data_IF_057840822013
#
_entry.id   IF_057840822013
#
_cell.length_a   1.000
_cell.length_b   1.000
_cell.length_c   1.000
_cell.angle_alpha   90.00
_cell.angle_beta   90.00
_cell.angle_gamma   90.00
#
_symmetry.space_group_name_H-M   'P 1'
#
loop_
_entity.id
_entity.type
_entity.pdbx_description
1 polymer ?
#
# COMPACT_ATOMS: atom_id res chain seq x y z
N UNK A 1 -30.90 18.69 8.47
CA UNK A 1 -30.81 19.87 7.53
C UNK A 1 -29.71 20.06 7.29
N UNK A 2 -28.23 20.03 7.56
CA UNK A 2 -26.99 20.82 7.31
C UNK A 2 -25.69 19.66 6.70
N UNK A 3 -26.37 18.59 6.13
CA UNK A 3 -25.32 17.38 5.56
C UNK A 3 -25.17 17.49 3.98
N UNK A 4 -25.99 18.18 3.39
CA UNK A 4 -26.29 18.05 2.37
C UNK A 4 -25.68 19.53 1.23
N UNK A 5 -24.90 20.14 2.29
CA UNK A 5 -23.89 21.11 0.89
C UNK A 5 -22.18 21.16 1.14
N UNK A 6 -21.89 20.67 -0.34
CA UNK A 6 -20.41 20.36 -0.55
C UNK A 6 -19.63 19.47 0.03
N UNK A 7 -20.21 17.80 -1.01
CA UNK A 7 -19.86 16.64 -0.88
C UNK A 7 -18.95 17.32 -2.70
N UNK A 8 -18.46 18.49 -2.92
CA UNK A 8 -17.95 18.84 -4.13
C UNK A 8 -16.89 17.50 -4.49
N UNK A 9 -17.06 17.10 -5.29
CA UNK A 9 -16.31 16.55 -6.10
C UNK A 9 -15.00 16.43 -5.22
N UNK A 10 -14.96 14.96 -4.72
CA UNK A 10 -13.34 14.46 -4.46
C UNK A 10 -12.98 14.02 -4.92
N UNK A 11 -12.26 14.71 -5.52
CA UNK A 11 -11.13 14.16 -6.91
C UNK A 11 -10.47 12.85 -6.19
N UNK A 12 -10.44 12.04 -7.41
CA UNK A 12 -9.59 10.51 -7.24
C UNK A 12 -7.80 11.22 -6.55
N UNK A 13 -7.48 12.34 -7.37
CA UNK A 13 -6.42 13.34 -6.65
C UNK A 13 -6.28 13.55 -5.26
N UNK A 14 -7.12 14.03 -4.66
CA UNK A 14 -7.50 14.24 -3.32
C UNK A 14 -6.92 13.32 -2.24
N UNK A 15 -8.01 12.08 -3.24
CA UNK A 15 -7.74 10.86 -2.39
C UNK A 15 -6.27 10.27 -2.38
N UNK A 16 -6.10 10.26 -3.59
CA UNK A 16 -4.33 9.84 -3.79
C UNK A 16 -3.64 10.09 -3.14
N UNK A 17 -3.68 11.86 -3.20
CA UNK A 17 -2.95 12.50 -1.90
C UNK A 17 -2.84 12.21 -0.57
N UNK A 18 -4.23 12.43 -0.23
CA UNK A 18 -4.08 11.65 1.16
C UNK A 18 -3.50 10.28 1.77
N UNK A 19 -3.93 9.45 1.03
CA UNK A 19 -3.23 8.00 0.63
C UNK A 19 -1.87 8.26 0.58
N UNK A 20 -1.06 8.94 -0.23
CA UNK A 20 0.47 9.21 -0.03
C UNK A 20 0.81 9.89 1.06
N UNK A 21 0.23 10.74 1.99
CA UNK A 21 0.38 10.95 2.86
C UNK A 21 0.67 10.44 4.11
N UNK A 22 -0.39 9.36 4.39
CA UNK A 22 -0.87 8.41 5.50
C UNK A 22 0.82 7.13 5.06
N UNK A 23 1.01 6.79 4.22
CA UNK A 23 2.14 6.06 3.66
C UNK A 23 3.60 6.49 4.13
N UNK A 24 3.63 7.69 3.84
CA UNK A 24 4.71 8.60 4.36
C UNK A 24 4.69 8.59 5.96
N UNK A 25 4.01 8.74 6.22
CA UNK A 25 4.16 8.73 7.76
C UNK A 25 4.32 7.61 8.09
N UNK A 26 3.46 6.72 7.70
CA UNK A 26 4.01 5.17 8.50
C UNK A 26 5.31 4.41 8.46
N UNK A 27 6.14 4.59 7.02
CA UNK A 27 6.95 4.73 6.57
C UNK A 27 8.35 5.53 7.48
N UNK A 28 7.54 6.55 7.89
CA UNK A 28 8.81 8.01 8.72
C UNK A 28 8.59 6.98 10.21
N UNK A 29 7.73 6.79 10.67
CA UNK A 29 7.41 6.23 11.66
C UNK A 29 7.96 4.98 12.28
N UNK A 30 8.03 4.31 11.05
CA UNK A 30 8.41 3.10 11.29
C UNK A 30 10.16 3.08 11.56
N UNK A 31 10.44 3.92 10.20
CA UNK A 31 12.03 4.36 10.51
C UNK A 31 12.28 5.41 11.45
N UNK A 32 11.67 5.86 12.26
CA UNK A 32 11.71 6.15 13.84
C UNK A 32 11.96 4.78 14.66
N UNK A 33 11.06 4.06 14.98
CA UNK A 33 11.18 3.06 15.58
C UNK A 33 12.19 1.98 15.82
N UNK A 34 12.41 2.10 14.60
CA UNK A 34 13.93 0.72 14.21
C UNK A 34 15.21 1.48 14.30
N UNK A 35 15.64 2.50 13.63
CA UNK A 35 16.15 3.34 13.28
C UNK A 35 17.23 2.16 12.04
N UNK A 36 16.37 1.19 11.50
CA UNK A 36 17.05 0.71 10.61
C UNK A 36 17.16 1.11 9.17
N UNK A 37 17.98 0.45 8.09
CA UNK A 37 17.81 1.10 6.80
C UNK A 37 17.44 0.01 5.85
N UNK A 38 17.29 -0.97 6.39
CA UNK A 38 16.34 -1.93 5.32
C UNK A 38 14.65 -2.30 4.97
N UNK A 39 14.14 -1.80 4.04
CA UNK A 39 12.92 -2.34 3.95
C UNK A 39 12.36 -3.33 3.18
N UNK A 40 11.57 -3.98 3.68
CA UNK A 40 11.36 -5.06 2.29
C UNK A 40 9.56 -4.26 1.60
N UNK A 41 9.20 -4.01 0.85
CA UNK A 41 8.28 -3.84 0.28
C UNK A 41 7.39 -4.90 -0.61
N UNK A 42 5.88 -5.48 0.15
CA UNK A 42 5.40 -6.71 -0.47
C UNK A 42 3.65 -6.08 -1.47
N UNK A 43 4.32 -6.84 -2.29
CA UNK A 43 3.05 -5.97 -3.55
C UNK A 43 3.60 -4.27 -3.70
N UNK A 44 4.46 -4.32 -4.11
CA UNK A 44 5.13 -3.00 -4.49
C UNK A 44 4.71 -2.46 -5.48
N UNK A 45 3.73 -2.89 -6.32
CA UNK A 45 3.59 -2.81 -7.99
C UNK A 45 4.47 -2.02 -8.57
N UNK A 46 4.18 -0.51 -9.09
CA UNK A 46 4.77 0.15 -9.98
C UNK A 46 5.95 1.23 -9.08
N UNK A 47 6.22 0.40 -7.77
CA UNK A 47 6.86 1.69 -7.06
C UNK A 47 6.76 2.93 -6.63
N UNK A 48 5.26 3.38 -6.35
CA UNK A 48 4.88 4.44 -5.94
C UNK A 48 5.38 5.13 -5.25
N UNK A 49 6.11 4.22 -4.25
CA UNK A 49 7.19 4.98 -2.47
C UNK A 49 8.40 4.83 -2.62
N UNK A 50 8.78 4.94 -4.14
CA UNK A 50 10.16 5.52 -4.39
C UNK A 50 10.79 6.08 -3.34
N UNK A 51 9.97 7.12 -3.68
CA UNK A 51 10.57 8.97 -3.05
C UNK A 51 10.15 8.56 -1.32
N UNK A 52 9.59 7.68 -1.01
CA UNK A 52 9.31 7.85 0.76
C UNK A 52 9.62 7.08 1.07
N UNK A 53 10.68 6.16 0.66
CA UNK A 53 11.88 5.43 1.10
C UNK A 53 12.92 6.21 0.99
N UNK A 54 13.39 6.67 0.46
CA UNK A 54 14.57 8.02 0.43
C UNK A 54 14.47 9.09 1.51
N UNK A 55 13.16 9.37 1.10
CA UNK A 55 12.60 10.71 2.55
C UNK A 55 12.89 9.99 4.31
N UNK A 56 12.34 8.60 3.96
CA UNK A 56 13.02 7.37 5.08
C UNK A 56 14.01 7.53 5.64
N UNK A 57 15.28 8.12 4.33
CA UNK A 57 16.73 7.67 4.97
C UNK A 57 16.77 5.86 4.63
N UNK A 58 15.51 5.14 4.31
CA UNK A 58 16.37 3.58 3.79
C UNK A 58 17.41 3.70 2.96
N UNK A 59 18.19 2.67 2.77
CA UNK A 59 19.74 2.36 2.07
C UNK A 59 19.61 1.59 1.26
N UNK A 60 18.88 0.40 1.69
CA UNK A 60 18.95 -0.83 1.03
C UNK A 60 16.97 -0.98 1.03
N UNK A 61 16.43 -1.31 -0.44
CA UNK A 61 15.09 -2.03 -0.61
C UNK A 61 15.04 -2.70 -1.25
N UNK A 62 14.17 -3.90 -0.46
CA UNK A 62 13.61 -4.97 -1.90
C UNK A 62 11.84 -4.78 -2.13
N UNK A 63 11.40 -4.89 -3.56
CA UNK A 63 10.18 -4.34 -3.73
C UNK A 63 10.15 -5.94 -4.49
N UNK A 64 8.87 -6.75 -4.49
CA UNK A 64 8.63 -7.39 -5.07
C UNK A 64 7.01 -7.55 -5.57
N UNK A 65 6.26 -8.00 -6.42
CA UNK A 65 5.17 -7.86 -7.11
C UNK A 65 4.50 -8.98 -7.52
N UNK A 66 3.81 -9.49 -7.83
CA UNK A 66 3.19 -11.14 -8.43
C UNK A 66 2.84 -10.54 -9.93
N UNK A 67 2.31 -8.91 -10.18
CA UNK A 67 2.35 -8.75 -11.77
C UNK A 67 3.40 -8.19 -11.99
N UNK A 68 3.56 -9.01 -13.40
CA UNK A 68 5.20 -8.44 -13.88
C UNK A 68 5.00 -7.82 -14.92
N UNK A 69 3.70 -6.89 -15.07
CA UNK A 69 4.27 -5.76 -15.68
C UNK A 69 4.22 -4.49 -14.67
N UNK A 70 3.55 -4.46 -13.41
CA UNK A 70 4.40 -3.58 -12.51
C UNK A 70 5.23 -3.30 -12.52
N UNK A 71 6.61 -4.40 -12.65
CA UNK A 71 7.47 -4.40 -12.34
C UNK A 71 8.43 -4.03 -13.96
N UNK A 72 8.47 -4.65 -15.14
CA UNK A 72 9.13 -4.58 -16.09
C UNK A 72 8.60 -3.84 -16.91
N UNK A 73 7.25 -2.60 -16.75
CA UNK A 73 6.82 -1.99 -18.11
C UNK A 73 7.77 -0.70 -18.32
N UNK A 74 7.49 -0.92 -19.66
CA UNK A 74 8.43 0.30 -20.10
C UNK A 74 8.01 1.38 -21.15
N UNK A 75 6.85 0.31 -21.59
CA UNK A 75 5.90 1.58 -22.95
C UNK A 75 4.91 2.60 -22.36
N UNK A 76 3.85 1.68 -21.69
CA UNK A 76 2.59 2.26 -21.76
C UNK A 76 2.70 2.78 -20.17
N UNK A 77 3.18 2.58 -19.04
CA UNK A 77 3.15 3.09 -18.06
C UNK A 77 4.28 2.30 -17.35
N UNK A 78 5.18 3.43 -16.79
CA UNK A 78 6.64 2.90 -16.29
C UNK A 78 6.48 2.17 -14.55
N UNK A 79 7.29 0.64 -15.02
CA UNK A 79 7.05 -0.21 -14.16
C UNK A 79 7.93 0.33 -13.18
N UNK A 80 8.26 -0.52 -11.58
CA UNK A 80 9.15 -0.29 -10.64
C UNK A 80 10.46 0.28 -10.88
N UNK A 81 11.43 -1.15 -12.20
CA UNK A 81 12.37 -0.64 -12.65
C UNK A 81 12.28 0.50 -13.33
N UNK A 82 12.12 0.61 -14.09
CA UNK A 82 12.12 2.03 -15.11
C UNK A 82 11.90 3.46 -14.35
N UNK A 83 10.86 3.56 -13.48
CA UNK A 83 10.42 4.77 -12.36
C UNK A 83 12.33 4.61 -11.69
N UNK A 84 12.64 3.94 -10.72
CA UNK A 84 13.80 3.57 -10.53
C UNK A 84 15.13 4.31 -10.78
N UNK A 85 15.07 3.35 -12.09
CA UNK A 85 16.39 3.75 -12.72
C UNK A 85 16.21 5.43 -13.51
N UNK A 86 15.22 6.08 -13.68
CA UNK A 86 14.95 7.33 -13.85
C UNK A 86 15.18 8.20 -12.68
N UNK A 87 15.43 8.15 -11.37
CA UNK A 87 15.90 8.75 -10.29
C UNK A 87 17.32 8.27 -9.52
N UNK A 88 17.67 7.12 -9.42
CA UNK A 88 18.34 6.12 -8.69
C UNK A 88 20.04 6.90 -8.30
N UNK A 89 19.99 8.01 -9.44
CA UNK A 89 21.31 9.45 -9.50
C UNK A 89 20.73 10.39 -8.39
N UNK A 90 19.20 10.28 -7.82
CA UNK A 90 19.44 11.69 -7.21
C UNK A 90 19.74 11.43 -5.51
N UNK A 91 19.67 12.59 -5.03
CA UNK A 91 20.51 12.73 -3.56
C UNK A 91 19.67 11.61 -2.73
N UNK A 92 20.34 10.89 -1.86
CA UNK A 92 19.53 9.65 -0.85
C UNK A 92 18.33 8.85 -1.48
N UNK A 93 18.83 8.22 -2.75
CA UNK A 93 18.09 7.14 -3.05
C UNK A 93 18.07 6.10 -2.45
N UNK A 94 17.67 5.04 -1.97
CA UNK A 94 17.99 4.08 -1.76
C UNK A 94 18.76 2.94 -2.75
N UNK A 95 19.49 1.96 -2.52
CA UNK A 95 19.67 1.00 -3.38
C UNK A 95 18.56 -0.22 -3.34
N UNK A 96 18.16 -0.19 -4.53
CA UNK A 96 16.41 -0.95 -4.19
C UNK A 96 16.82 -2.24 -5.95
N UNK A 97 16.07 -3.13 -5.55
CA UNK A 97 15.79 -4.17 -5.82
C UNK A 97 14.23 -5.02 -6.11
N UNK A 98 14.08 -5.04 -7.15
CA UNK A 98 12.81 -5.58 -7.64
C UNK A 98 12.45 -6.83 -8.65
N UNK A 99 11.32 -7.36 -7.66
CA UNK A 99 11.34 -9.06 -8.22
C UNK A 99 9.43 -9.12 -8.80
N UNK A 100 9.32 -10.12 -9.87
CA UNK A 100 7.99 -10.54 -9.93
C UNK A 100 8.20 -12.05 -8.93
N UNK A 101 7.46 -11.86 -8.17
CA UNK A 101 7.22 -12.90 -7.16
C UNK A 101 5.79 -12.26 -6.60
N UNK A 102 4.96 -13.46 -6.67
CA UNK A 102 3.73 -13.54 -5.76
C UNK A 102 3.61 -13.92 -4.66
N UNK A 103 3.43 -13.07 -3.71
CA UNK A 103 3.20 -13.50 -1.69
C UNK A 103 2.33 -13.84 -1.74
N UNK A 104 1.29 -14.89 -2.37
CA UNK A 104 0.62 -15.83 -1.72
C UNK A 104 1.38 -17.46 -2.44
N UNK A 105 2.44 -17.58 -3.09
CA UNK A 105 3.48 -18.50 -3.69
C UNK A 105 3.74 -19.27 -2.36
N UNK A 106 3.29 -20.71 -2.04
CA UNK A 106 3.65 -20.84 -0.84
C UNK A 106 5.61 -20.92 -0.98
N UNK A 107 5.87 -20.63 -2.22
CA UNK A 107 7.45 -21.01 -2.62
C UNK A 107 8.32 -19.68 -2.41
N UNK A 108 7.02 -18.88 -2.29
CA UNK A 108 7.66 -16.98 -2.22
C UNK A 108 8.85 -16.98 -1.36
N UNK A 109 8.75 -17.10 -0.33
CA UNK A 109 9.82 -16.51 0.67
C UNK A 109 10.94 -17.77 -0.06
N UNK A 110 11.03 -18.90 -0.59
CA UNK A 110 12.35 -19.66 -0.96
C UNK A 110 12.52 -18.82 -1.98
N UNK A 111 11.79 -18.30 -3.01
CA UNK A 111 11.87 -17.41 -4.26
C UNK A 111 12.82 -15.89 -3.98
N UNK A 112 12.16 -15.31 -2.80
CA UNK A 112 12.92 -14.24 -2.50
C UNK A 112 14.04 -14.34 -1.94
N UNK A 113 14.02 -15.44 -0.77
CA UNK A 113 15.76 -15.89 -0.17
C UNK A 113 16.46 -15.91 -1.54
N UNK A 114 16.55 -16.46 -2.66
CA UNK A 114 17.36 -16.99 -3.65
C UNK A 114 18.20 -15.50 -4.31
N UNK A 115 16.77 -14.67 -5.06
CA UNK A 115 16.80 -12.90 -4.73
C UNK A 115 18.19 -12.52 -3.96
N UNK A 116 17.44 -12.34 -2.46
CA UNK A 116 17.77 -11.10 -2.13
C UNK A 116 19.00 -11.64 -0.98
N UNK A 117 19.56 -13.17 -1.46
CA UNK A 117 20.96 -13.62 -0.27
C UNK A 117 20.52 -13.47 1.10
N UNK A 118 19.46 -13.92 1.46
CA UNK A 118 18.35 -14.71 2.80
C UNK A 118 18.77 -12.95 3.60
N UNK A 119 18.89 -11.66 2.91
CA UNK A 119 18.81 -10.36 3.59
C UNK A 119 17.38 -10.61 4.82
N UNK A 120 17.29 -9.86 5.71
CA UNK A 120 16.60 -9.61 7.01
C UNK A 120 16.37 -8.19 6.79
N UNK A 121 15.10 -7.79 7.08
CA UNK A 121 15.01 -6.22 6.91
C UNK A 121 14.18 -5.91 8.33
N UNK A 122 14.73 -4.13 8.14
CA UNK A 122 14.15 -3.65 9.51
C UNK A 122 12.85 -3.30 9.59
N UNK A 123 12.23 -3.32 8.41
CA UNK A 123 10.64 -2.64 8.30
C UNK A 123 10.11 -3.77 7.06
N UNK A 124 9.11 -3.89 7.28
CA UNK A 124 8.12 -4.57 6.36
C UNK A 124 7.16 -3.89 5.71
N UNK A 125 6.66 -3.29 4.70
CA UNK A 125 5.48 -2.38 4.22
C UNK A 125 4.72 -3.59 2.76
N UNK A 126 3.21 -3.57 3.43
CA UNK A 126 2.44 -4.19 2.59
C UNK A 126 1.61 -2.79 2.28
N UNK A 127 1.40 -2.01 1.41
CA UNK A 127 0.39 -0.82 1.44
C UNK A 127 -0.65 -0.83 0.38
N UNK A 128 -1.61 -1.09 0.50
CA UNK A 128 -2.63 -1.12 0.06
C UNK A 128 -3.58 -2.59 -0.81
N UNK A 129 -3.05 -3.84 -0.61
CA UNK A 129 -2.73 -4.97 -0.90
C UNK A 129 -3.21 -6.08 -0.41
N UNK A 130 -3.09 -5.95 1.06
CA UNK A 130 -3.46 -7.00 2.24
C UNK A 130 -4.63 -7.65 2.11
N UNK A 131 -5.90 -7.18 1.52
CA UNK A 131 -7.20 -7.91 1.68
C UNK A 131 -6.87 -8.60 0.06
N UNK A 132 -6.08 -8.22 -0.93
CA UNK A 132 -6.02 -9.33 -1.43
C UNK A 132 -5.54 -10.71 -1.04
N UNK A 133 -5.02 -11.02 0.12
CA UNK A 133 -4.32 -11.93 0.31
C UNK A 133 -4.99 -13.32 1.93
N UNK A 134 -6.48 -12.72 1.86
CA UNK A 134 -7.11 -12.91 2.83
C UNK A 134 -6.80 -14.80 2.86
N UNK A 135 -6.96 -15.31 1.66
CA UNK A 135 -7.32 -16.81 1.66
C UNK A 135 -5.72 -17.34 1.79
N UNK A 136 -4.57 -16.81 1.66
CA UNK A 136 -3.55 -17.44 1.65
C UNK A 136 -2.97 -16.27 2.78
N UNK A 137 -3.70 -15.53 3.82
CA UNK A 137 -2.82 -15.18 4.62
C UNK A 137 -1.92 -15.48 5.49
N UNK A 138 -1.83 -16.63 5.82
CA UNK A 138 -0.87 -17.48 6.71
C UNK A 138 0.61 -17.55 5.99
N UNK A 139 0.58 -17.96 4.24
CA UNK A 139 1.88 -18.07 3.19
C UNK A 139 2.23 -16.44 3.79
N UNK A 140 1.68 -15.81 3.69
CA UNK A 140 1.88 -13.99 3.36
C UNK A 140 2.91 -13.69 4.67
N UNK A 141 1.85 -13.92 5.95
CA UNK A 141 2.57 -13.59 7.12
C UNK A 141 3.54 -14.42 7.69
N UNK A 142 3.62 -15.66 7.45
CA UNK A 142 5.05 -16.83 7.47
C UNK A 142 6.07 -15.50 7.02
N UNK A 143 6.11 -15.52 5.74
CA UNK A 143 6.54 -14.60 4.20
C UNK A 143 7.17 -13.62 5.04
N UNK A 144 6.63 -12.62 5.79
CA UNK A 144 6.57 -11.51 6.24
C UNK A 144 7.65 -11.53 7.74
N UNK A 145 6.84 -12.16 8.28
CA UNK A 145 7.54 -12.81 10.05
C UNK A 145 8.93 -13.20 10.00
N UNK A 146 9.41 -14.47 8.55
CA UNK A 146 10.68 -14.65 8.35
C UNK A 146 11.48 -13.63 7.38
N UNK A 147 11.31 -12.57 7.26
CA UNK A 147 12.40 -11.46 6.68
C UNK A 147 12.26 -10.32 7.08
N UNK A 148 11.48 -10.08 8.42
CA UNK A 148 11.00 -9.32 9.70
C UNK A 148 12.29 -9.22 10.74
N UNK A 149 13.42 -8.71 10.91
CA UNK A 149 14.47 -9.10 11.66
C UNK A 149 13.48 -9.04 13.55
N UNK A 150 14.55 -9.59 14.61
CA UNK A 150 13.38 -9.01 15.74
C UNK A 150 13.63 -7.79 16.18
N UNK A 151 12.45 -7.72 16.84
CA UNK A 151 11.86 -6.17 16.81
C UNK A 151 12.02 -4.69 15.75
N UNK A 152 12.09 -5.53 14.32
CA UNK A 152 11.21 -4.86 13.54
C UNK A 152 10.26 -4.68 13.30
N UNK A 153 9.71 -3.56 12.69
CA UNK A 153 8.19 -3.10 12.22
C UNK A 153 7.72 -3.59 10.98
N UNK A 154 6.81 -4.47 10.91
CA UNK A 154 5.54 -4.64 10.24
C UNK A 154 4.42 -3.21 9.74
N UNK A 155 4.55 -2.18 8.83
CA UNK A 155 3.28 -1.24 8.24
C UNK A 155 2.39 -1.76 7.15
N UNK A 156 1.25 -1.73 7.33
CA UNK A 156 0.40 -1.68 5.74
C UNK A 156 -0.71 -0.57 6.45
N UNK A 157 -1.51 -0.77 5.02
CA UNK A 157 -2.75 -0.28 4.40
C UNK A 157 -3.71 -1.12 4.03
N UNK A 158 -5.14 -1.22 4.24
CA UNK A 158 -6.01 -2.05 3.24
C UNK A 158 -7.49 -1.53 3.68
N UNK A 159 -8.60 -2.34 2.77
CA UNK A 159 -9.73 -1.67 3.14
C UNK A 159 -10.31 -2.13 4.19
N UNK A 160 -11.08 -1.50 5.45
CA UNK A 160 -11.67 -2.16 6.50
C UNK A 160 -12.70 -2.78 5.85
N UNK A 161 -12.60 -4.32 6.53
CA UNK A 161 -13.71 -5.19 5.97
C UNK A 161 -14.65 -4.77 6.58
N UNK A 162 -14.52 -4.81 8.36
CA UNK A 162 -15.70 -4.49 8.94
C UNK A 162 -16.58 -3.17 8.25
N UNK A 163 -15.86 -1.83 7.90
CA UNK A 163 -16.55 -1.16 7.65
C UNK A 163 -17.21 -1.23 6.00
N UNK A 164 -16.90 -1.62 4.98
CA UNK A 164 -17.21 -2.33 4.00
C UNK A 164 -18.79 -3.08 4.19
N UNK A 165 -18.08 -4.24 5.10
CA UNK A 165 -19.29 -4.99 5.31
C UNK A 165 -20.78 -4.59 5.97
N UNK A 166 -20.62 -3.18 7.13
CA UNK A 166 -21.68 -2.41 7.39
C UNK A 166 -22.46 -1.46 6.50
N UNK A 167 -20.93 -1.24 5.37
CA UNK A 167 -21.90 -0.38 3.99
C UNK A 167 -23.09 -1.06 3.45
N UNK A 168 -22.95 -2.52 3.19
CA UNK A 168 -23.51 -3.35 2.18
C UNK A 168 -24.37 -3.93 2.85
N UNK A 169 -24.80 -3.61 4.34
CA UNK A 169 -25.93 -4.14 4.83
C UNK A 169 -27.47 -3.55 4.40
N UNK A 170 -27.06 -2.82 3.63
CA UNK A 170 -28.36 -1.91 3.11
C UNK A 170 -28.18 -2.04 1.55
N UNK A 171 -27.46 -3.30 1.54
CA UNK A 171 -27.40 -3.32 -0.17
C UNK A 171 -26.17 -2.53 -0.89
N UNK A 172 -25.91 -2.89 -2.26
CA UNK A 172 -24.92 -2.48 -3.29
C UNK A 172 -24.91 -0.54 -2.71
N UNK A 173 -23.99 -0.53 -2.84
CA UNK A 173 -23.92 1.39 -2.83
C UNK A 173 -23.44 1.65 -4.49
N UNK A 174 -23.88 2.44 -5.03
CA UNK A 174 -23.36 3.05 -6.13
C UNK A 174 -23.98 4.75 -5.94
N UNK A 175 -22.49 5.27 -6.62
CA UNK A 175 -22.50 7.01 -6.51
C UNK A 175 -21.79 7.30 -7.62
N UNK A 176 -21.64 8.72 -7.39
CA UNK A 176 -20.33 9.03 -8.59
C UNK A 176 -18.98 9.03 -8.54
N UNK A 177 -18.64 8.74 -7.79
CA UNK A 177 -17.54 8.57 -7.08
C UNK A 177 -16.88 7.09 -7.02
N UNK A 178 -17.44 5.94 -6.70
CA UNK A 178 -17.55 5.02 -6.21
C UNK A 178 -19.00 4.17 -6.24
N UNK A 179 -18.55 2.88 -6.89
CA UNK A 179 -19.53 1.41 -6.84
C UNK A 179 -18.65 0.46 -5.72
N UNK A 180 -19.57 -0.22 -4.78
CA UNK A 180 -19.59 -1.29 -4.00
C UNK A 180 -20.49 -1.97 -4.10
N UNK A 181 -19.83 -3.43 -4.36
CA UNK A 181 -21.01 -4.50 -4.49
C UNK A 181 -20.41 -6.08 -4.02
N UNK A 182 -21.64 -6.53 -3.40
CA UNK A 182 -21.72 -7.42 -2.79
C UNK A 182 -21.51 -8.73 -3.81
N UNK A 183 -20.21 -9.37 -3.44
CA UNK A 183 -20.09 -10.78 -4.80
C UNK A 183 -20.31 -12.42 -3.65
N UNK A 184 -19.89 -12.70 -2.90
CA UNK A 184 -19.87 -13.55 -1.87
C UNK A 184 -19.67 -13.07 -0.35
N UNK A 185 -20.17 -14.36 0.47
CA UNK A 185 -19.84 -13.79 2.03
C UNK A 185 -18.51 -13.64 2.48
N UNK A 186 -17.84 -13.36 1.41
CA UNK A 186 -16.01 -13.45 1.62
C UNK A 186 -15.75 -12.46 0.92
N UNK A 187 -16.09 -11.94 0.50
CA UNK A 187 -16.08 -10.97 -1.17
C UNK A 187 -17.14 -9.86 -1.48
N UNK A 188 -16.51 -8.91 -1.80
CA UNK A 188 -16.69 -7.83 -2.86
C UNK A 188 -16.20 -7.25 -4.17
N UNK A 189 -16.84 -6.38 -4.68
CA UNK A 189 -16.16 -5.68 -5.70
C UNK A 189 -16.01 -4.67 -5.64
N UNK A 190 -14.74 -3.51 -5.56
CA UNK A 190 -14.81 -2.13 -5.43
C UNK A 190 -14.66 -1.37 -6.73
N UNK A 191 -15.26 -0.45 -7.25
CA UNK A 191 -14.87 0.53 -8.44
C UNK A 191 -14.66 2.00 -7.95
N UNK A 192 -13.58 2.65 -8.48
CA UNK A 192 -13.53 3.97 -7.84
C UNK A 192 -14.13 4.74 -9.35
N UNK A 193 -14.91 5.62 -9.68
CA UNK A 193 -15.42 6.11 -11.00
C UNK A 193 -15.18 7.48 -11.11
N UNK A 194 -13.63 7.32 -12.03
CA UNK A 194 -13.48 8.16 -12.55
C UNK A 194 -13.38 8.41 -14.03
N UNK A 195 -13.92 9.78 -14.71
CA UNK A 195 -14.17 9.93 -15.89
C UNK A 195 -12.83 10.43 -16.59
N UNK A 196 -11.82 10.45 -15.91
CA UNK A 196 -10.72 10.87 -16.09
C UNK A 196 -9.92 10.26 -17.27
N UNK A 197 -8.65 10.36 -17.78
CA UNK A 197 -7.39 9.66 -18.21
C UNK A 197 -7.07 8.71 -17.47
N UNK A 198 -6.58 7.49 -17.99
CA UNK A 198 -5.50 6.98 -17.79
C UNK A 198 -3.91 7.20 -16.85
N UNK A 199 -3.85 8.13 -16.72
CA UNK A 199 -3.02 8.72 -15.62
C UNK A 199 -4.00 9.81 -14.61
N UNK A 200 -4.85 9.31 -14.98
CA UNK A 200 -5.35 10.45 -13.41
C UNK A 200 -6.77 9.10 -12.82
N UNK A 201 -6.44 8.19 -13.17
CA UNK A 201 -7.30 7.23 -12.73
C UNK A 201 -6.27 6.42 -11.34
N UNK A 202 -6.97 6.41 -10.21
CA UNK A 202 -6.16 6.02 -8.78
C UNK A 202 -5.83 4.63 -8.56
N UNK A 203 -6.29 4.07 -8.96
CA UNK A 203 -5.74 1.94 -9.95
C UNK A 203 -5.39 2.24 -10.77
N UNK A 204 -4.63 1.53 -11.05
CA UNK A 204 -4.08 1.15 -12.24
C UNK A 204 -4.78 -0.08 -13.28
N UNK A 205 -5.77 -0.27 -13.23
CA UNK A 205 -6.78 -1.18 -13.89
C UNK A 205 -8.32 -0.13 -13.69
N UNK A 206 -8.82 -0.17 -15.45
CA UNK A 206 -9.84 0.27 -15.68
C UNK A 206 -10.70 -0.99 -15.26
N UNK A 207 -12.00 -0.41 -13.73
CA UNK A 207 -12.59 -1.67 -13.83
C UNK A 207 -13.01 -1.91 -11.97
N UNK A 208 -13.94 -3.22 -11.55
CA UNK A 208 -13.82 -3.77 -10.73
C UNK A 208 -12.72 -4.39 -10.51
N UNK A 209 -12.20 -4.23 -8.98
CA UNK A 209 -11.33 -5.14 -8.31
C UNK A 209 -12.34 -5.85 -7.47
N UNK A 210 -11.91 -6.96 -7.27
CA UNK A 210 -12.53 -8.02 -6.52
C UNK A 210 -11.65 -8.49 -5.02
N UNK A 211 -12.46 -7.78 -3.90
CA UNK A 211 -11.54 -8.22 -3.00
C UNK A 211 -12.18 -8.84 -1.42
N UNK A 212 -11.03 -9.54 -0.57
CA UNK A 212 -11.78 -9.88 0.28
C UNK A 212 -12.26 -9.52 1.72
N UNK A 213 -13.22 -9.69 2.23
CA UNK A 213 -13.14 -8.60 3.50
C UNK A 213 -12.63 -9.02 4.36
N UNK A 214 -11.24 -7.99 5.05
CA UNK A 214 -10.37 -7.94 5.96
C UNK A 214 -10.62 -7.77 6.63
N UNK A 215 -10.80 -8.51 8.03
CA UNK A 215 -11.47 -8.17 9.05
C UNK A 215 -10.21 -7.73 10.46
N UNK A 216 -10.31 -6.91 10.99
CA UNK A 216 -9.18 -6.48 11.92
C UNK A 216 -8.83 -6.87 12.85
N UNK A 217 -10.23 -7.86 13.70
CA UNK A 217 -9.71 -8.93 14.63
C UNK A 217 -9.09 -9.89 13.94
N UNK A 218 -9.38 -10.33 12.80
CA UNK A 218 -8.99 -11.47 12.26
C UNK A 218 -7.14 -11.50 11.95
N UNK A 219 -7.06 -10.59 11.77
CA UNK A 219 -5.46 -10.03 11.06
C UNK A 219 -4.85 -9.73 12.24
N UNK A 220 -5.12 -9.60 12.96
CA UNK A 220 -4.50 -8.92 14.74
C UNK A 220 -4.51 -10.79 15.18
N UNK A 221 -5.08 -11.36 15.33
CA UNK A 221 -4.68 -12.59 15.71
C UNK A 221 -4.50 -13.69 14.91
N UNK A 222 -4.09 -13.44 13.35
CA UNK A 222 -2.98 -14.12 12.74
C UNK A 222 -1.97 -13.88 12.52
N UNK A 223 -1.50 -12.08 12.99
CA UNK A 223 -0.34 -11.85 12.97
C UNK A 223 0.36 -11.98 14.71
N UNK A 224 -0.32 -12.27 15.63
CA UNK A 224 0.26 -13.36 16.79
C UNK A 224 0.66 -14.22 16.92
N UNK A 225 -0.04 -15.24 15.94
CA UNK A 225 0.37 -16.51 15.21
C UNK A 225 1.94 -16.63 15.16
N UNK A 226 2.08 -15.56 14.20
CA UNK A 226 3.73 -15.29 13.61
C UNK A 226 4.61 -14.38 14.03
N UNK A 227 4.41 -14.29 16.19
CA UNK A 227 5.36 -13.73 16.75
C UNK A 227 5.07 -11.91 16.76
N UNK A 228 3.57 -11.39 15.84
CA UNK A 228 3.63 -10.10 15.80
C UNK A 228 2.79 -9.57 16.63
N UNK A 229 3.25 -8.81 17.14
CA UNK A 229 2.12 -7.37 17.96
C UNK A 229 1.71 -6.77 17.47
N UNK A 230 0.04 -5.87 17.59
CA UNK A 230 0.03 -4.91 17.08
C UNK A 230 0.60 -3.87 17.58
N UNK A 231 1.15 -2.57 17.40
CA UNK A 231 1.31 -1.57 18.35
C UNK A 231 0.30 -0.45 17.68
N UNK A 232 -0.21 -0.07 16.48
CA UNK A 232 -1.45 0.58 16.17
C UNK A 232 -2.09 0.17 15.20
N UNK A 233 -3.28 0.27 15.42
CA UNK A 233 -4.35 0.45 14.34
C UNK A 233 -4.86 1.44 14.76
N UNK A 234 -5.57 1.99 13.15
CA UNK A 234 -5.97 3.29 12.86
C UNK A 234 -7.05 3.33 11.69
N UNK A 235 -8.12 4.20 11.55
CA UNK A 235 -8.86 4.55 10.29
C UNK A 235 -8.01 5.78 9.71
N UNK A 236 -8.21 5.34 8.38
CA UNK A 236 -7.97 7.16 7.99
C UNK A 236 -8.44 8.12 8.30
N UNK A 237 -9.93 8.45 8.62
CA UNK A 237 -10.80 9.34 9.80
C UNK A 237 -9.85 10.03 10.63
N UNK A 238 -8.82 8.83 11.54
CA UNK A 238 -7.78 9.61 12.59
C UNK A 238 -6.87 10.37 11.56
N UNK A 239 -6.47 10.34 10.65
CA UNK A 239 -5.57 10.95 9.98
C UNK A 239 -5.73 12.18 9.05
N UNK A 240 -7.24 12.43 9.00
CA UNK A 240 -8.06 13.38 8.33
C UNK A 240 -7.57 14.95 9.26
N UNK A 241 -7.66 15.13 10.16
CA UNK A 241 -6.77 16.03 10.43
C UNK A 241 -5.72 16.73 10.82
N UNK A 242 -4.59 15.96 11.07
CA UNK A 242 -3.61 15.67 11.04
C UNK A 242 -3.04 16.34 9.60
N UNK A 243 -3.66 15.93 8.46
CA UNK A 243 -3.19 15.81 6.67
C UNK A 243 -3.64 17.09 6.56
N UNK A 244 -4.91 17.91 7.08
CA UNK A 244 -5.44 18.72 6.26
C UNK A 244 -3.93 19.92 7.42
N UNK A 245 -3.79 19.76 8.40
CA UNK A 245 -2.98 20.62 9.38
C UNK A 245 -1.55 21.06 8.52
N UNK A 246 -1.32 19.77 7.70
CA UNK A 246 0.40 19.20 7.24
C UNK A 246 0.20 19.70 5.80
N UNK A 247 -0.93 19.98 4.74
CA UNK A 247 -0.97 19.69 3.21
C UNK A 247 0.16 20.31 2.90
N UNK A 248 0.20 22.20 3.10
CA UNK A 248 0.64 22.83 2.79
C UNK A 248 2.31 22.06 2.80
N UNK A 249 3.24 21.74 4.27
CA UNK A 249 4.08 21.50 4.09
C UNK A 249 4.55 20.17 3.30
N UNK A 250 3.79 18.92 2.65
CA UNK A 250 3.44 17.94 2.78
C UNK A 250 3.67 18.14 1.05
N UNK A 251 2.99 19.18 0.88
CA UNK A 251 3.28 19.57 -0.85
C UNK A 251 4.70 19.84 -1.20
N UNK A 252 5.09 20.94 -0.08
CA UNK A 252 6.41 21.74 -0.78
C UNK A 252 7.70 20.52 0.08
N UNK A 253 7.82 19.73 0.62
CA UNK A 253 8.54 18.96 1.26
C UNK A 253 8.64 17.80 0.61
N UNK A 254 7.92 17.27 -0.51
CA UNK A 254 8.36 15.89 -0.99
C UNK A 254 8.57 15.90 -2.45
N UNK A 255 8.77 17.00 -2.94
CA UNK A 255 8.76 17.00 -4.70
C UNK A 255 7.77 16.63 -5.34
N UNK A 256 6.54 16.00 -5.32
CA UNK A 256 5.96 14.92 -5.14
C UNK A 256 4.74 15.27 -6.43
N UNK A 257 4.71 17.13 -5.98
CA UNK A 257 3.56 18.11 -6.65
C UNK A 257 3.66 17.93 -8.23
N UNK A 258 5.01 17.67 -8.97
CA UNK A 258 5.63 17.73 -10.21
C UNK A 258 5.54 15.89 -10.85
N UNK A 259 5.62 15.03 -10.19
CA UNK A 259 5.20 13.98 -10.45
C UNK A 259 3.93 13.25 -10.79
N UNK A 260 3.22 13.86 -9.51
CA UNK A 260 1.95 13.12 -9.09
C UNK A 260 0.99 14.33 -9.38
N UNK A 261 1.06 14.77 -9.93
CA UNK A 261 0.17 16.00 -10.84
C UNK A 261 -0.80 16.11 -11.82
#
# INVERSE_FOLDING_TARGET
NIIDTELKCVTTESLRKFHNWIKLQLILDAKKMTQGTKLLDVAVGRGGDIFKWAKGGFRYVTGFDCDAKSIYEKNDFDGAIKRYNSVKSEANMPKCYFWNISATDPFALNSLNGKDRECIYDVVSCQFSFHYFVKDIDIVLNLISKKLRTNGIFIGTAMDGDCIKNILKNGNVKNEAMCIEHVSKEMYSFTLNSEKTPRETYFEYRGASTEYFLFKQNLVEKCKMFNMIPLMTKSFEFFANPFASSYDRFLSGCGISSMYG
#
